data_IF_210441260977
#
_entry.id   IF_210441260977
#
_cell.length_a   1.000
_cell.length_b   1.000
_cell.length_c   1.000
_cell.angle_alpha   90.00
_cell.angle_beta   90.00
_cell.angle_gamma   90.00
#
_symmetry.space_group_name_H-M   'P 1'
#
loop_
_entity.id
_entity.type
_entity.pdbx_description
1 polymer ?
#
# COMPACT_ATOMS: atom_id res chain seq x y z
N UNK A 1 10.90 5.41 36.78
CA UNK A 1 11.02 4.85 35.88
C UNK A 1 12.75 4.84 34.86
N UNK A 2 13.65 5.95 35.44
CA UNK A 2 14.62 5.64 34.94
C UNK A 2 15.36 4.10 35.11
N UNK A 3 15.28 3.54 35.98
CA UNK A 3 16.26 2.29 36.38
C UNK A 3 15.58 1.20 35.69
N UNK A 4 14.70 1.60 34.73
CA UNK A 4 14.33 0.46 33.81
C UNK A 4 14.83 0.38 32.47
N UNK A 5 15.81 -0.63 31.96
CA UNK A 5 16.69 -0.47 30.48
C UNK A 5 16.17 -2.12 30.18
N UNK A 6 16.34 -2.04 28.87
CA UNK A 6 16.97 -2.77 27.71
C UNK A 6 16.44 -2.77 26.41
N UNK A 7 15.87 -3.60 25.63
CA UNK A 7 15.88 -3.48 24.03
C UNK A 7 14.19 -3.34 23.47
N UNK A 8 13.63 -2.91 22.83
CA UNK A 8 12.20 -2.89 22.66
C UNK A 8 11.26 -3.16 23.56
N UNK A 9 11.60 -2.01 24.36
CA UNK A 9 10.70 -0.97 25.52
C UNK A 9 9.53 -0.45 24.61
N UNK A 10 8.72 -0.18 25.04
CA UNK A 10 7.29 0.12 24.51
C UNK A 10 6.86 0.83 25.48
N UNK A 11 6.04 2.08 25.18
CA UNK A 11 5.07 3.15 26.32
C UNK A 11 3.78 2.45 27.35
N UNK A 12 3.86 0.66 26.69
CA UNK A 12 2.96 0.12 27.09
C UNK A 12 3.33 -0.51 28.02
N UNK A 13 4.58 -1.36 27.64
CA UNK A 13 5.50 -1.80 28.85
C UNK A 13 6.18 -0.81 29.93
N UNK A 14 6.55 0.12 29.68
CA UNK A 14 6.65 1.10 30.75
C UNK A 14 5.79 1.02 31.59
N UNK A 15 4.59 1.46 31.26
CA UNK A 15 3.08 1.78 32.01
C UNK A 15 2.84 0.88 32.37
N UNK A 16 2.92 -0.43 32.80
CA UNK A 16 3.54 -1.93 33.65
C UNK A 16 4.01 -1.58 35.34
N UNK A 17 5.14 -0.94 34.50
CA UNK A 17 5.96 -0.53 35.99
C UNK A 17 5.28 0.36 36.77
N UNK A 18 5.34 1.47 35.99
CA UNK A 18 4.54 2.80 36.73
C UNK A 18 3.82 3.47 35.57
N UNK A 19 2.57 3.84 35.85
CA UNK A 19 1.47 4.72 34.98
C UNK A 19 2.42 6.14 34.49
N UNK A 20 2.99 6.18 35.60
CA UNK A 20 3.83 8.30 35.07
C UNK A 20 4.95 7.43 34.19
N UNK A 21 5.68 6.42 33.44
CA UNK A 21 6.33 5.93 32.41
C UNK A 21 5.96 5.72 31.52
N UNK A 22 6.73 6.07 30.39
CA UNK A 22 6.75 5.77 28.32
C UNK A 22 8.26 5.63 28.27
N UNK A 23 8.18 4.81 27.40
CA UNK A 23 9.62 4.66 26.26
C UNK A 23 10.31 5.38 25.67
N UNK A 24 11.26 5.40 25.94
CA UNK A 24 12.10 7.02 24.98
C UNK A 24 11.62 6.28 23.98
N UNK A 25 12.49 7.16 22.63
CA UNK A 25 12.38 6.72 21.29
C UNK A 25 12.79 5.25 20.55
N UNK A 26 14.04 5.15 21.08
CA UNK A 26 14.70 4.19 20.75
C UNK A 26 14.16 2.64 21.56
N UNK A 27 12.99 2.88 22.35
CA UNK A 27 13.12 1.72 22.78
C UNK A 27 14.05 1.25 23.79
N UNK A 28 15.02 1.97 24.46
CA UNK A 28 16.04 1.35 25.36
C UNK A 28 15.89 1.29 27.12
N UNK A 29 15.13 2.87 27.03
CA UNK A 29 15.04 3.13 28.43
C UNK A 29 13.35 3.35 28.94
N UNK A 30 12.58 2.92 29.96
CA UNK A 30 11.86 3.85 30.53
C UNK A 30 12.11 5.13 31.15
N UNK A 31 11.48 6.44 30.74
CA UNK A 31 11.63 7.50 31.03
C UNK A 31 9.98 8.42 32.04
N UNK A 32 10.12 9.04 32.66
CA UNK A 32 9.14 9.58 33.10
C UNK A 32 8.07 10.60 32.35
N UNK A 33 6.71 10.28 32.22
CA UNK A 33 5.89 11.07 31.21
C UNK A 33 5.94 12.47 31.57
N UNK A 34 6.67 13.67 30.89
CA UNK A 34 6.22 14.65 31.76
C UNK A 34 5.32 15.13 30.95
N UNK A 35 4.25 16.12 31.02
CA UNK A 35 3.05 16.84 31.55
C UNK A 35 2.94 17.56 29.97
N UNK A 36 4.31 17.57 29.06
CA UNK A 36 3.98 18.47 27.58
C UNK A 36 5.49 18.46 27.24
N UNK A 37 5.40 18.04 25.64
CA UNK A 37 6.35 18.04 25.09
C UNK A 37 8.16 18.74 25.24
N UNK A 38 7.71 19.93 25.09
CA UNK A 38 8.57 21.00 25.55
C UNK A 38 9.78 20.80 26.44
N UNK A 39 8.83 19.91 28.09
CA UNK A 39 9.77 19.54 28.82
C UNK A 39 10.86 18.58 28.20
N UNK A 40 10.73 17.69 27.45
CA UNK A 40 11.92 16.75 26.85
C UNK A 40 13.22 17.70 26.44
N UNK A 41 14.13 17.20 26.80
CA UNK A 41 15.12 18.27 26.38
C UNK A 41 16.30 17.88 25.21
N UNK A 42 15.90 16.43 25.44
CA UNK A 42 16.63 15.16 24.28
C UNK A 42 16.02 14.75 23.25
N UNK A 43 16.83 14.54 21.93
CA UNK A 43 16.20 13.94 20.96
C UNK A 43 15.62 12.15 21.41
N UNK A 44 16.63 11.76 22.35
CA UNK A 44 15.86 10.33 22.57
C UNK A 44 15.16 10.36 23.38
N UNK A 45 14.87 11.38 24.35
CA UNK A 45 13.62 11.52 25.16
C UNK A 45 12.57 11.74 24.45
N UNK A 46 12.37 12.63 23.76
CA UNK A 46 11.24 12.72 22.54
C UNK A 46 10.34 11.78 21.75
N UNK A 47 9.37 11.52 22.90
CA UNK A 47 9.06 10.33 22.82
C UNK A 47 6.54 11.04 23.27
N UNK A 48 6.79 10.38 24.00
CA UNK A 48 5.14 10.66 24.83
C UNK A 48 4.67 11.69 26.23
N UNK A 49 4.30 12.74 25.91
CA UNK A 49 3.49 13.38 26.84
C UNK A 49 2.46 12.89 27.72
N UNK A 50 2.28 13.72 28.77
CA UNK A 50 0.72 13.32 29.09
C UNK A 50 -0.19 14.45 29.12
N UNK A 51 -0.06 15.48 27.78
CA UNK A 51 -0.94 15.95 26.93
C UNK A 51 -1.78 14.99 26.73
N UNK A 52 -3.41 15.56 26.73
CA UNK A 52 -4.37 14.64 25.71
C UNK A 52 -4.47 15.23 24.50
N UNK A 53 -5.37 13.86 23.86
CA UNK A 53 -5.46 13.95 22.40
C UNK A 53 -4.04 13.52 21.73
N UNK A 54 -4.30 13.56 20.81
CA UNK A 54 -3.17 13.82 19.27
C UNK A 54 -1.78 14.94 20.46
N UNK A 55 -1.65 15.75 21.09
CA UNK A 55 -0.98 16.38 21.66
C UNK A 55 0.44 15.74 22.57
N UNK A 56 -0.23 14.23 22.91
CA UNK A 56 0.58 13.34 23.79
C UNK A 56 1.50 12.97 22.88
N UNK A 57 1.72 13.17 21.64
CA UNK A 57 2.51 12.81 21.28
C UNK A 57 4.07 13.52 20.18
N UNK A 58 4.93 13.79 20.87
CA UNK A 58 6.13 14.59 20.14
C UNK A 58 7.45 13.77 19.13
N UNK A 59 7.43 15.50 18.91
CA UNK A 59 8.62 15.27 17.65
C UNK A 59 9.39 15.91 17.51
N UNK A 60 10.88 15.88 17.56
CA UNK A 60 11.84 16.26 17.61
C UNK A 60 12.24 17.17 16.37
N UNK A 61 12.08 18.58 17.19
CA UNK A 61 12.80 19.67 15.81
C UNK A 61 13.88 19.89 15.06
N UNK A 62 14.68 19.31 15.87
CA UNK A 62 16.59 18.99 15.69
C UNK A 62 16.82 19.76 16.62
N UNK A 63 16.14 21.03 17.51
CA UNK A 63 16.37 21.61 18.85
C UNK A 63 15.56 21.58 19.80
N UNK A 64 14.15 21.19 19.55
CA UNK A 64 13.42 20.97 20.42
C UNK A 64 12.39 19.92 21.03
N UNK A 65 11.88 19.36 21.55
CA UNK A 65 10.94 18.41 21.65
C UNK A 65 9.38 19.14 21.42
N UNK A 66 8.69 19.05 20.15
CA UNK A 66 7.46 19.51 20.51
C UNK A 66 5.81 18.98 19.46
N UNK A 67 5.15 19.47 19.99
CA UNK A 67 3.66 18.59 20.01
C UNK A 67 3.33 18.82 18.33
N UNK A 68 2.94 18.26 17.70
CA UNK A 68 2.69 18.67 16.55
C UNK A 68 1.60 19.34 16.12
N UNK A 69 1.45 20.68 16.27
CA UNK A 69 0.44 21.19 16.43
C UNK A 69 0.22 22.59 15.14
N UNK A 70 1.35 22.37 14.64
CA UNK A 70 1.34 23.47 13.60
C UNK A 70 1.61 22.11 12.48
N UNK A 71 0.68 22.45 11.65
CA UNK A 71 0.71 20.89 10.27
C UNK A 71 1.61 21.27 9.37
N UNK A 72 1.78 22.30 9.12
CA UNK A 72 2.73 23.28 7.75
C UNK A 72 4.04 22.59 7.95
N UNK A 73 4.89 22.66 9.05
CA UNK A 73 5.88 22.32 9.93
C UNK A 73 6.46 21.24 10.64
N UNK A 74 5.09 21.28 11.72
CA UNK A 74 5.66 19.79 12.46
C UNK A 74 5.65 18.81 11.96
N UNK A 75 4.52 18.44 11.08
CA UNK A 75 4.49 17.08 10.37
C UNK A 75 5.78 16.78 9.50
N UNK A 76 6.84 17.47 9.37
CA UNK A 76 7.93 17.26 8.95
C UNK A 76 8.97 16.80 9.74
N UNK A 77 8.86 17.06 10.66
CA UNK A 77 9.98 16.56 12.25
C UNK A 77 9.51 14.99 12.09
N UNK A 78 8.42 14.56 11.75
CA UNK A 78 8.25 12.71 12.16
C UNK A 78 9.01 12.27 11.09
N UNK A 79 9.83 11.68 11.28
CA UNK A 79 11.14 11.01 10.02
C UNK A 79 11.01 9.34 10.58
N UNK A 80 11.66 8.30 9.65
CA UNK A 80 11.96 6.96 9.76
C UNK A 80 11.47 6.06 8.70
N UNK A 81 11.33 4.74 8.60
CA UNK A 81 11.38 4.35 7.95
C UNK A 81 9.89 3.11 8.18
N UNK A 82 9.14 3.24 7.02
CA UNK A 82 8.08 2.46 7.20
C UNK A 82 7.24 3.66 7.69
N UNK A 83 6.73 4.63 7.69
CA UNK A 83 5.66 5.19 8.36
C UNK A 83 4.46 5.63 7.34
N UNK A 84 3.25 5.04 7.21
CA UNK A 84 2.04 5.67 7.19
C UNK A 84 1.08 6.46 7.89
N UNK A 85 0.23 6.52 6.49
CA UNK A 85 -1.16 7.58 6.89
C UNK A 85 -1.24 7.20 8.37
N UNK A 86 -1.60 6.02 8.91
CA UNK A 86 -1.99 5.80 10.17
C UNK A 86 -0.63 6.36 11.14
N UNK A 87 0.40 6.07 11.02
CA UNK A 87 1.19 6.83 12.25
C UNK A 87 1.55 8.06 11.99
N UNK A 88 1.16 8.49 10.80
CA UNK A 88 1.38 9.82 10.97
C UNK A 88 0.20 11.17 11.02
N UNK A 89 -1.09 9.90 11.06
CA UNK A 89 -2.07 10.72 11.77
C UNK A 89 -2.13 10.80 13.46
N UNK A 90 -1.76 9.58 14.16
CA UNK A 90 -1.45 9.36 15.30
C UNK A 90 -1.05 10.42 16.39
N UNK A 91 0.08 11.84 15.26
CA UNK A 91 0.71 12.89 15.64
C UNK A 91 -0.20 13.90 15.05
N UNK A 92 -0.88 13.90 13.99
CA UNK A 92 -2.05 14.93 13.64
C UNK A 92 -2.77 14.77 13.14
N UNK A 93 -3.78 14.62 12.81
CA UNK A 93 -5.02 13.90 12.27
C UNK A 93 -4.66 14.36 10.51
N UNK A 94 -4.16 15.83 10.27
CA UNK A 94 -3.91 16.12 9.05
C UNK A 94 -2.15 16.21 9.22
N UNK A 95 -1.79 15.20 9.26
CA UNK A 95 -0.58 14.71 8.96
C UNK A 95 -0.95 13.71 8.21
N UNK A 96 0.15 13.28 6.95
CA UNK A 96 0.05 12.13 5.49
C UNK A 96 1.74 11.14 6.10
N UNK A 97 1.67 10.25 5.29
CA UNK A 97 2.97 9.84 5.22
C UNK A 97 2.99 10.03 3.51
N UNK A 98 4.05 10.84 3.42
CA UNK A 98 5.28 11.16 2.25
C UNK A 98 5.74 9.74 1.18
N UNK A 99 5.55 9.70 -0.24
CA UNK A 99 5.55 8.52 -1.61
C UNK A 99 6.51 7.63 -0.61
N UNK A 100 7.28 8.04 -0.12
CA UNK A 100 8.50 7.07 0.38
C UNK A 100 8.32 5.93 1.88
N UNK A 101 7.32 7.13 2.65
CA UNK A 101 7.07 6.60 3.68
C UNK A 101 8.53 6.45 4.73
N UNK A 102 8.95 7.37 4.47
CA UNK A 102 10.22 8.24 5.18
C UNK A 102 10.22 9.56 6.30
N UNK A 103 8.90 10.22 5.80
CA UNK A 103 8.61 11.36 6.68
C UNK A 103 7.38 11.55 6.62
N UNK A 104 6.38 11.56 7.51
CA UNK A 104 5.45 12.62 7.62
C UNK A 104 5.28 14.11 6.88
N UNK A 105 4.24 14.49 6.75
CA UNK A 105 4.13 15.61 5.83
C UNK A 105 2.60 16.31 5.69
N UNK A 106 2.42 17.82 6.09
CA UNK A 106 0.72 18.00 6.04
C UNK A 106 0.27 17.39 4.60
N UNK A 107 -0.86 16.99 5.44
CA UNK A 107 -2.39 16.19 4.34
C UNK A 107 -2.82 17.28 3.46
N UNK A 108 -2.60 17.60 2.22
CA UNK A 108 -3.60 18.81 1.87
C UNK A 108 -4.57 18.65 1.40
N UNK A 109 -5.46 19.83 1.33
CA UNK A 109 -6.33 19.74 0.83
C UNK A 109 -7.25 18.63 -0.69
N UNK A 110 -6.13 19.07 -1.33
CA UNK A 110 -6.19 18.09 -3.20
C UNK A 110 -5.23 18.11 -3.46
N UNK A 111 -4.72 16.95 -4.22
CA UNK A 111 -3.56 16.37 -4.88
C UNK A 111 -2.53 17.53 -5.44
N UNK A 112 -3.09 18.02 -6.13
CA UNK A 112 -2.31 19.42 -6.98
C UNK A 112 -1.60 20.28 -6.47
N UNK A 113 -1.94 20.50 -5.00
CA UNK A 113 -1.39 21.05 -3.79
C UNK A 113 0.10 20.55 -3.45
N UNK A 114 -0.01 19.49 -4.01
CA UNK A 114 1.86 18.73 -3.49
C UNK A 114 2.41 19.17 -4.91
N UNK A 115 3.38 20.05 -5.03
CA UNK A 115 4.29 20.14 -6.22
C UNK A 115 5.24 19.78 -6.57
N UNK A 116 5.74 18.47 -5.59
CA UNK A 116 7.30 17.38 -6.37
C UNK A 116 6.74 15.81 -6.08
N UNK A 117 7.20 14.83 -6.37
CA UNK A 117 6.84 13.82 -6.71
C UNK A 117 7.02 13.03 -5.32
N UNK A 118 8.40 13.45 -4.41
CA UNK A 118 8.71 12.75 -2.90
C UNK A 118 7.24 12.95 -2.20
N UNK A 119 6.67 14.15 -2.37
CA UNK A 119 5.48 14.65 -1.42
C UNK A 119 3.90 13.96 -1.91
N UNK A 120 3.75 13.46 -3.66
CA UNK A 120 2.96 13.20 -4.35
C UNK A 120 2.73 12.14 -3.52
N UNK A 121 1.38 12.05 -2.38
CA UNK A 121 0.90 10.82 -1.52
C UNK A 121 -0.63 10.69 -1.11
N UNK A 122 -0.44 11.44 -0.14
CA UNK A 122 -2.53 11.02 -0.06
C UNK A 122 -2.72 12.68 0.46
N UNK A 123 -4.21 12.85 -0.01
CA UNK A 123 -4.28 14.24 0.16
C UNK A 123 -5.91 14.10 1.13
N UNK A 124 -6.49 15.46 1.56
CA UNK A 124 -7.66 15.13 2.38
C UNK A 124 -9.18 15.24 1.65
N UNK A 125 -8.85 15.16 -0.04
CA UNK A 125 -10.10 14.58 -0.73
C UNK A 125 -11.12 13.59 -0.36
N UNK A 126 -12.09 13.66 -0.54
CA UNK A 126 -13.30 11.90 -0.26
C UNK A 126 -12.91 11.31 -1.10
N UNK A 127 -13.36 9.90 -0.56
CA UNK A 127 -13.41 8.78 -1.41
C UNK A 127 -11.96 8.66 -2.01
N UNK A 128 -12.04 8.04 -3.34
CA UNK A 128 -10.71 7.76 -3.75
C UNK A 128 -9.67 8.77 -4.56
N UNK A 129 -10.31 10.32 -4.33
CA UNK A 129 -9.44 11.38 -5.02
C UNK A 129 -8.40 11.83 -3.88
N UNK A 130 -8.48 10.80 -2.48
CA UNK A 130 -7.33 11.32 -1.75
C UNK A 130 -5.75 10.50 -1.98
N UNK A 131 -6.02 9.54 -3.01
CA UNK A 131 -4.55 9.13 -3.46
C UNK A 131 -4.06 9.79 -4.71
N UNK A 132 -3.04 9.96 -4.62
CA UNK A 132 -2.47 10.87 -5.62
C UNK A 132 -1.08 10.37 -6.07
N UNK A 133 -1.52 10.73 -7.37
CA UNK A 133 -0.17 9.81 -8.76
C UNK A 133 0.76 11.12 -9.19
N UNK A 134 1.80 10.58 -9.40
CA UNK A 134 2.86 11.68 -9.67
C UNK A 134 2.90 11.54 -11.28
N UNK A 135 2.20 12.68 -12.43
CA UNK A 135 1.97 12.60 -13.94
C UNK A 135 3.73 12.28 -14.56
N UNK A 136 4.53 12.77 -13.56
CA UNK A 136 5.85 12.93 -14.06
C UNK A 136 6.25 14.60 -14.19
N UNK A 137 4.70 15.62 -14.16
CA UNK A 137 4.60 17.08 -14.17
C UNK A 137 4.09 17.41 -12.99
N UNK A 138 2.89 16.75 -12.23
CA UNK A 138 1.93 17.16 -11.46
C UNK A 138 1.62 16.32 -10.31
N UNK A 139 1.32 16.58 -9.67
CA UNK A 139 0.43 15.24 -8.58
C UNK A 139 -0.93 15.53 -8.42
N UNK A 140 -1.57 14.47 -9.01
CA UNK A 140 -3.25 14.30 -9.73
C UNK A 140 -3.96 13.44 -8.89
N UNK A 141 -5.20 13.94 -8.38
CA UNK A 141 -5.95 12.78 -8.13
C UNK A 141 -6.03 11.55 -9.58
N UNK A 142 -6.89 10.53 -9.53
CA UNK A 142 -7.12 9.86 -10.62
C UNK A 142 -8.46 9.51 -10.96
N UNK A 143 -9.15 10.38 -12.19
CA UNK A 143 -9.94 11.19 -12.23
C UNK A 143 -10.24 10.47 -13.81
N UNK A 144 -9.11 10.48 -14.83
CA UNK A 144 -9.24 10.24 -16.11
C UNK A 144 -8.84 8.89 -16.49
N UNK A 145 -9.60 7.76 -15.84
CA UNK A 145 -9.04 6.52 -15.83
C UNK A 145 -7.94 5.98 -17.31
N UNK A 146 -8.41 6.45 -18.04
CA UNK A 146 -7.61 5.68 -19.52
C UNK A 146 -6.52 6.25 -19.72
N UNK A 147 -6.05 7.43 -18.95
CA UNK A 147 -4.70 8.49 -19.13
C UNK A 147 -4.23 7.94 -17.45
N UNK A 148 -4.88 8.42 -16.56
CA UNK A 148 -4.33 8.60 -14.96
C UNK A 148 -4.07 7.23 -13.94
N UNK A 149 -4.70 6.23 -14.84
CA UNK A 149 -3.96 5.01 -14.25
C UNK A 149 -2.83 4.58 -14.12
N UNK A 150 -2.24 4.97 -15.38
CA UNK A 150 -0.87 4.48 -15.88
C UNK A 150 0.44 5.54 -14.89
N UNK A 151 0.00 6.42 -14.01
CA UNK A 151 0.76 7.50 -13.58
C UNK A 151 0.97 6.46 -12.26
N UNK A 152 0.22 5.78 -11.45
CA UNK A 152 0.42 5.11 -10.63
C UNK A 152 1.77 3.64 -11.17
N UNK A 153 3.27 4.06 -10.50
CA UNK A 153 3.93 3.04 -10.85
C UNK A 153 4.48 2.72 -9.84
N UNK A 154 5.21 1.28 -9.50
CA UNK A 154 6.15 1.04 -8.82
C UNK A 154 6.28 -0.93 -8.23
N UNK A 155 6.15 -1.35 -7.79
CA UNK A 155 6.58 -3.51 -7.63
C UNK A 155 5.50 -3.93 -6.66
N UNK A 156 5.04 -4.78 -7.09
CA UNK A 156 3.91 -5.95 -6.63
C UNK A 156 2.37 -5.31 -6.26
N UNK A 157 2.46 -4.21 -7.21
CA UNK A 157 1.09 -3.67 -7.24
C UNK A 157 -0.08 -4.72 -8.06
N UNK A 158 -1.03 -4.49 -6.81
CA UNK A 158 -2.40 -5.34 -7.25
C UNK A 158 -3.54 -5.06 -7.48
N UNK A 159 -4.50 -5.55 -8.38
CA UNK A 159 -5.69 -5.13 -8.13
C UNK A 159 -5.98 -4.11 -7.14
N UNK A 160 -6.23 -4.39 -6.33
CA UNK A 160 -6.40 -3.97 -4.61
C UNK A 160 -5.87 -2.60 -4.25
N UNK A 161 -4.61 -2.35 -4.88
CA UNK A 161 -3.94 -1.18 -4.53
C UNK A 161 -4.65 -0.34 -5.61
N UNK A 162 -4.42 -1.05 -6.86
CA UNK A 162 -4.71 0.10 -8.06
C UNK A 162 -6.18 0.91 -7.61
N UNK A 163 -7.32 0.07 -7.64
CA UNK A 163 -8.54 0.05 -7.34
C UNK A 163 -8.58 1.67 -5.83
N UNK A 164 -7.26 1.80 -5.02
CA UNK A 164 -7.36 2.62 -4.32
C UNK A 164 -7.53 3.63 -4.60
N UNK A 165 -6.38 4.19 -5.99
CA UNK A 165 -6.73 5.20 -6.63
C UNK A 165 -7.96 5.61 -7.47
N UNK A 166 -8.14 4.59 -8.38
CA UNK A 166 -9.47 4.58 -9.04
C UNK A 166 -10.47 3.04 -8.80
N UNK A 167 -11.27 2.74 -8.87
CA UNK A 167 -12.04 1.80 -9.00
C UNK A 167 -12.20 0.74 -10.33
N UNK A 168 -11.96 2.01 -11.52
CA UNK A 168 -12.04 1.55 -12.53
C UNK A 168 -10.40 1.20 -12.37
N UNK A 169 -9.48 1.37 -12.35
CA UNK A 169 -7.99 1.21 -12.14
C UNK A 169 -7.39 -0.70 -11.98
N UNK A 170 -6.99 -1.25 -12.71
CA UNK A 170 -6.42 -2.65 -12.31
C UNK A 170 -4.55 -2.39 -12.24
N UNK A 171 -4.02 -3.70 -11.48
CA UNK A 171 -2.32 -3.75 -12.13
C UNK A 171 -2.47 -4.16 -13.55
N UNK A 172 -1.62 -4.02 -14.26
CA UNK A 172 -0.90 -5.06 -15.04
C UNK A 172 -0.55 -6.07 -15.31
N UNK A 173 -0.44 -7.00 -16.49
CA UNK A 173 0.68 -8.62 -15.64
C UNK A 173 1.83 -8.86 -14.64
N UNK A 174 2.64 -7.83 -14.58
CA UNK A 174 3.68 -7.76 -14.29
C UNK A 174 3.41 -7.25 -12.74
N UNK A 175 2.27 -6.46 -12.83
CA UNK A 175 2.35 -5.58 -10.93
C UNK A 175 3.01 -4.45 -11.16
N UNK A 176 3.17 -3.74 -12.26
CA UNK A 176 4.34 -2.74 -11.97
C UNK A 176 4.03 -1.63 -12.51
N UNK A 177 2.63 -1.13 -12.96
CA UNK A 177 1.75 -0.12 -12.97
C UNK A 177 -0.01 -0.63 -13.31
N UNK A 178 -0.42 0.57 -12.42
CA UNK A 178 -1.93 0.64 -12.84
C UNK A 178 -2.22 0.68 -14.32
N UNK A 179 -3.37 0.31 -14.53
CA UNK A 179 -4.26 0.66 -16.06
C UNK A 179 -5.28 0.56 -15.70
N UNK A 180 -6.02 1.13 -16.85
CA UNK A 180 -7.65 1.05 -17.05
C UNK A 180 -7.89 -0.32 -17.11
N UNK A 181 -9.26 -0.56 -16.41
CA UNK A 181 -9.77 -1.76 -16.02
C UNK A 181 -11.12 -1.80 -17.21
N UNK A 182 -10.35 -2.57 -18.53
CA UNK A 182 -11.39 -2.76 -19.38
C UNK A 182 -12.32 -3.38 -19.49
N UNK A 183 -13.42 -2.75 -20.05
CA UNK A 183 -14.63 -3.59 -19.81
C UNK A 183 -14.87 -5.52 -20.33
N UNK A 184 -13.82 -5.58 -21.14
CA UNK A 184 -13.09 -7.05 -21.31
C UNK A 184 -12.03 -7.46 -21.92
N UNK A 185 -11.54 -8.76 -21.47
CA UNK A 185 -10.36 -8.90 -21.90
C UNK A 185 -9.62 -8.79 -23.38
N UNK A 186 -10.52 -9.03 -24.12
CA UNK A 186 -10.22 -8.66 -25.81
C UNK A 186 -9.70 -6.86 -25.70
N UNK A 187 -10.44 -6.38 -25.18
CA UNK A 187 -10.23 -4.44 -25.48
C UNK A 187 -8.39 -4.68 -24.96
N UNK A 188 -7.94 -5.51 -24.21
CA UNK A 188 -6.38 -5.34 -23.95
C UNK A 188 -5.32 -5.85 -25.30
N UNK A 189 -4.81 -5.13 -25.63
CA UNK A 189 -4.04 -5.34 -27.22
C UNK A 189 -2.61 -5.44 -27.05
N UNK A 190 -1.98 -6.32 -25.84
CA UNK A 190 -0.82 -6.27 -25.73
C UNK A 190 -0.54 -7.07 -24.27
N UNK A 191 0.30 -8.47 -24.22
CA UNK A 191 0.50 -9.06 -23.20
C UNK A 191 0.56 -8.61 -22.29
N UNK A 192 1.70 -7.66 -21.86
CA UNK A 192 1.80 -6.62 -20.52
C UNK A 192 0.49 -6.08 -20.18
N UNK A 193 -0.60 -5.57 -21.11
CA UNK A 193 -1.77 -4.98 -20.74
C UNK A 193 -2.84 -6.81 -20.00
N UNK A 194 -2.71 -7.62 -20.60
CA UNK A 194 -3.50 -8.41 -20.60
C UNK A 194 -3.65 -8.94 -18.75
N UNK A 195 -4.90 -8.18 -18.22
CA UNK A 195 -4.93 -8.90 -16.67
C UNK A 195 -6.43 -8.76 -16.33
N UNK A 196 -6.96 -7.70 -15.63
CA UNK A 196 -8.45 -8.32 -15.00
C UNK A 196 -9.00 -7.18 -15.71
N UNK A 197 -10.26 -7.53 -16.14
CA UNK A 197 -11.08 -6.61 -16.75
C UNK A 197 -12.62 -6.14 -16.00
N UNK A 198 -13.34 -5.41 -15.95
CA UNK A 198 -14.59 -5.53 -15.22
C UNK A 198 -15.46 -6.38 -15.72
N UNK A 199 -15.41 -7.54 -15.99
CA UNK A 199 -16.29 -8.01 -16.48
C UNK A 199 -16.65 -9.21 -15.28
N UNK A 200 -18.19 -9.88 -15.02
CA UNK A 200 -18.78 -10.33 -14.44
C UNK A 200 -18.00 -11.79 -13.98
N UNK A 201 -17.46 -12.68 -12.68
CA UNK A 201 -17.67 -13.79 -12.11
C UNK A 201 -15.96 -14.06 -13.12
N UNK A 202 -15.77 -15.18 -13.04
CA UNK A 202 -14.28 -15.49 -13.63
C UNK A 202 -13.92 -14.99 -15.26
N UNK A 203 -14.83 -14.50 -15.82
CA UNK A 203 -14.72 -13.78 -17.11
C UNK A 203 -13.91 -12.63 -16.47
N UNK A 204 -13.89 -11.57 -15.41
CA UNK A 204 -12.79 -10.89 -15.59
C UNK A 204 -11.23 -11.25 -14.96
N UNK A 205 -10.94 -12.05 -15.25
CA UNK A 205 -9.22 -13.06 -15.39
C UNK A 205 -9.18 -12.97 -16.82
N UNK A 206 -7.94 -12.37 -17.58
CA UNK A 206 -7.89 -12.48 -18.68
C UNK A 206 -6.30 -13.15 -18.95
N UNK A 207 -6.75 -14.04 -19.80
CA UNK A 207 -5.40 -14.75 -20.31
C UNK A 207 -4.64 -14.51 -21.56
N UNK A 208 -3.46 -14.58 -21.95
CA UNK A 208 -2.61 -14.02 -23.29
C UNK A 208 -2.53 -15.28 -23.91
N UNK A 209 -3.11 -15.61 -24.94
CA UNK A 209 -3.13 -16.57 -26.13
C UNK A 209 -1.84 -16.42 -26.99
N UNK A 210 -1.31 -15.44 -27.26
CA UNK A 210 0.31 -15.40 -28.05
C UNK A 210 -0.09 -14.41 -29.45
N UNK A 211 -1.54 -13.90 -29.10
CA UNK A 211 -2.09 -13.30 -30.35
C UNK A 211 -3.09 -12.52 -29.45
N UNK A 212 -4.20 -12.44 -28.87
CA UNK A 212 -4.79 -11.78 -28.04
C UNK A 212 -5.03 -11.76 -26.86
N UNK A 213 -5.57 -11.13 -25.97
CA UNK A 213 -6.11 -10.83 -24.63
C UNK A 213 -7.26 -11.74 -24.16
N UNK A 214 -7.95 -13.02 -23.81
CA UNK A 214 -9.13 -13.34 -23.70
C UNK A 214 -9.49 -14.03 -22.01
N UNK A 215 -10.79 -14.10 -21.94
CA UNK A 215 -11.12 -14.75 -20.89
C UNK A 215 -11.14 -16.44 -21.12
N UNK A 216 -10.77 -16.85 -20.05
CA UNK A 216 -10.56 -18.42 -20.39
C UNK A 216 -12.06 -18.90 -20.03
N UNK A 217 -13.09 -19.23 -20.75
CA UNK A 217 -14.47 -19.80 -21.26
C UNK A 217 -14.20 -20.95 -21.67
N UNK A 218 -13.21 -21.50 -22.98
CA UNK A 218 -13.49 -22.74 -23.74
C UNK A 218 -12.30 -23.42 -22.95
N UNK A 219 -12.67 -24.07 -21.60
CA UNK A 219 -11.34 -24.75 -20.58
C UNK A 219 -10.42 -26.07 -21.43
N UNK A 220 -10.90 -26.49 -22.10
CA UNK A 220 -10.30 -27.42 -22.99
C UNK A 220 -8.76 -27.18 -23.66
N UNK A 221 -8.54 -25.92 -23.79
CA UNK A 221 -7.81 -25.00 -24.75
C UNK A 221 -7.05 -23.87 -24.30
N UNK A 222 -8.04 -23.08 -23.50
CA UNK A 222 -7.74 -22.07 -23.00
C UNK A 222 -7.54 -22.13 -21.54
N UNK A 223 -7.38 -23.20 -20.63
CA UNK A 223 -6.59 -22.85 -19.64
C UNK A 223 -4.64 -22.80 -19.49
N UNK A 224 -4.19 -22.99 -21.05
CA UNK A 224 -2.90 -23.17 -21.26
C UNK A 224 -2.45 -21.83 -21.05
N UNK A 225 -3.18 -21.09 -21.79
CA UNK A 225 -3.04 -19.79 -22.15
C UNK A 225 -3.13 -19.09 -20.80
N UNK A 226 -2.90 -19.83 -19.72
CA UNK A 226 -2.60 -19.29 -18.29
C UNK A 226 -1.21 -19.48 -17.82
N UNK A 227 -0.09 -19.16 -17.91
CA UNK A 227 1.08 -19.19 -17.79
C UNK A 227 2.17 -18.39 -16.79
N UNK A 228 3.09 -18.85 -16.01
CA UNK A 228 3.52 -18.20 -15.37
C UNK A 228 4.82 -19.18 -13.95
N UNK A 229 4.98 -18.71 -13.07
CA UNK A 229 5.74 -19.52 -12.12
C UNK A 229 4.96 -19.43 -10.77
N UNK A 230 5.01 -20.25 -9.86
CA UNK A 230 4.07 -20.36 -8.76
C UNK A 230 2.75 -20.73 -8.61
N UNK A 231 2.21 -21.10 -9.79
CA UNK A 231 1.02 -20.95 -10.33
C UNK A 231 0.29 -22.14 -9.24
N UNK A 232 -0.96 -21.62 -8.73
CA UNK A 232 -1.63 -23.19 -7.54
C UNK A 232 -2.93 -23.19 -8.24
N UNK A 233 -3.53 -24.44 -7.88
CA UNK A 233 -4.55 -24.68 -8.08
C UNK A 233 -6.01 -23.68 -7.92
N UNK A 234 -5.76 -23.03 -6.86
CA UNK A 234 -6.76 -21.47 -6.42
C UNK A 234 -5.98 -20.40 -7.60
N UNK A 235 -5.25 -20.12 -7.83
CA UNK A 235 -4.88 -19.08 -8.69
C UNK A 235 -5.51 -19.68 -10.72
N UNK A 236 -5.05 -20.74 -10.80
CA UNK A 236 -6.18 -21.19 -12.09
C UNK A 236 -7.57 -21.36 -11.97
N UNK A 237 -7.90 -21.56 -10.59
CA UNK A 237 -9.23 -22.10 -10.47
C UNK A 237 -10.18 -20.33 -10.87
N UNK A 238 -8.98 -19.04 -10.46
CA UNK A 238 -9.74 -18.17 -10.79
C UNK A 238 -9.90 -17.66 -11.93
N UNK A 239 -9.40 -18.11 -12.82
CA UNK A 239 -9.62 -17.79 -14.49
C UNK A 239 -10.90 -18.55 -14.64
N UNK A 240 -10.71 -19.78 -14.03
CA UNK A 240 -11.94 -20.87 -14.69
C UNK A 240 -11.99 -22.14 -13.50
N UNK A 241 -12.95 -21.82 -12.90
CA UNK A 241 -12.98 -23.16 -11.80
C UNK A 241 -12.80 -24.55 -12.65
N UNK A 242 -12.62 -24.71 -13.50
CA UNK A 242 -12.27 -26.15 -14.02
C UNK A 242 -11.02 -26.04 -14.73
N UNK A 243 -10.16 -24.84 -14.72
CA UNK A 243 -8.48 -25.32 -14.58
C UNK A 243 -8.49 -25.31 -13.45
N UNK A 244 -6.63 -26.12 -13.08
CA UNK A 244 -5.74 -26.36 -12.10
C UNK A 244 -4.98 -26.40 -12.44
N UNK A 245 -3.71 -26.03 -11.86
CA UNK A 245 -2.27 -26.22 -11.99
C UNK A 245 -1.43 -27.27 -12.52
N UNK A 246 -0.67 -27.59 -12.92
CA UNK A 246 0.10 -28.54 -13.33
C UNK A 246 0.91 -28.75 -12.65
N UNK A 247 1.73 -29.94 -12.80
CA UNK A 247 2.26 -30.34 -11.65
C UNK A 247 3.83 -29.19 -11.08
N UNK A 248 4.46 -28.75 -12.51
CA UNK A 248 5.69 -27.80 -12.72
C UNK A 248 5.25 -26.29 -11.83
N UNK A 249 3.86 -26.27 -11.39
CA UNK A 249 3.28 -24.63 -10.92
C UNK A 249 3.44 -23.38 -12.23
N UNK A 250 3.76 -24.31 -13.44
CA UNK A 250 4.22 -23.08 -14.57
C UNK A 250 3.29 -22.72 -15.80
N UNK A 251 1.63 -23.82 -15.44
CA UNK A 251 0.89 -23.55 -16.75
C UNK A 251 -0.20 -23.79 -15.90
N UNK A 252 -1.17 -23.38 -15.87
CA UNK A 252 -2.65 -24.05 -16.05
C UNK A 252 -2.98 -25.29 -16.64
N UNK A 253 -3.82 -26.21 -16.37
CA UNK A 253 -4.77 -26.97 -17.59
C UNK A 253 -6.16 -27.63 -16.99
N UNK A 254 -7.05 -28.21 -17.83
CA UNK A 254 -7.85 -28.51 -17.66
C UNK A 254 -7.77 -29.83 -16.72
N UNK A 255 -9.11 -29.59 -15.70
CA UNK A 255 -9.44 -30.46 -14.81
C UNK A 255 -9.93 -31.48 -15.20
N UNK A 256 -9.54 -33.07 -15.14
CA UNK A 256 -9.66 -34.56 -16.07
C UNK A 256 -10.62 -34.82 -14.90
N UNK A 257 -11.37 -35.43 -15.32
CA UNK A 257 -12.30 -36.30 -14.47
C UNK A 257 -11.44 -37.19 -13.81
N UNK A 258 -10.48 -38.34 -14.32
CA UNK A 258 -9.18 -38.74 -13.59
C UNK A 258 -8.11 -39.19 -13.57
N UNK A 259 -7.36 -39.67 -12.88
CA UNK A 259 -5.18 -39.18 -12.72
C UNK A 259 -5.35 -39.68 -14.22
N UNK A 260 -5.64 -40.51 -14.72
CA UNK A 260 -4.67 -41.71 -16.15
C UNK A 260 -5.30 -40.38 -17.17
N UNK A 261 -5.78 -39.79 -17.33
CA UNK A 261 -6.32 -38.64 -18.62
C UNK A 261 -5.41 -37.76 -18.44
N UNK A 262 -4.35 -37.02 -17.69
CA UNK A 262 -2.79 -36.25 -17.59
C UNK A 262 -2.00 -37.40 -18.34
N UNK A 263 -1.66 -36.95 -19.53
CA UNK A 263 -0.71 -37.93 -20.43
C UNK A 263 0.31 -37.36 -20.88
N UNK A 264 0.60 -35.74 -20.03
CA UNK A 264 1.72 -35.31 -20.12
C UNK A 264 2.14 -34.75 -18.50
N UNK A 265 3.17 -35.35 -18.28
CA UNK A 265 3.86 -34.41 -17.01
C UNK A 265 4.84 -32.66 -17.59
N UNK A 266 3.33 -31.84 -17.37
CA UNK A 266 3.62 -31.01 -17.61
C UNK A 266 3.61 -30.42 -16.02
#
# INVERSE_FOLDING_TARGET
CASITGTGLTTAICGTYDAGCVANVNGTACQEKLATCDLYLTQNSCSTSAAAATADKCAWSGTACLAVTTVGTHCAYVTGTGLTDLICAAYNANCTANKAGTACQEKKATCNLYTTEATCSTSAAAATADKCAWSGAACLAVTTVATECAYVTGTGLTDLICAAYNANCTANKAGTACQEKKATCNLYTTEATCSTSAAAATADKCAWSGAACLAVTTVATECAYVTGTGLTNAICAAYNANCTANKAGTACQEKKATCNLYTTEA
#
